data_IF_772205705876
#
_entry.id   IF_772205705876
#
_cell.length_a   1.000
_cell.length_b   1.000
_cell.length_c   1.000
_cell.angle_alpha   90.00
_cell.angle_beta   90.00
_cell.angle_gamma   90.00
#
_symmetry.space_group_name_H-M   'P 1'
#
loop_
_entity.id
_entity.type
_entity.pdbx_description
1 polymer ?
#
# COMPACT_ATOMS: atom_id res chain seq x y z
N UNK A 1 9.94 4.87 -12.90
CA UNK A 1 9.96 3.49 -12.74
C UNK A 1 10.48 3.14 -11.05
N UNK A 2 9.64 2.25 -9.90
CA UNK A 2 9.93 3.05 -8.69
C UNK A 2 10.56 1.93 -8.13
N UNK A 3 12.06 2.99 -8.49
CA UNK A 3 13.42 2.79 -8.07
C UNK A 3 13.35 2.72 -6.30
N UNK A 4 13.29 3.81 -6.06
CA UNK A 4 13.27 4.27 -4.74
C UNK A 4 12.08 3.54 -3.76
N UNK A 5 11.22 2.68 -4.04
CA UNK A 5 10.23 1.95 -3.80
C UNK A 5 10.95 0.31 -3.39
N UNK A 6 11.62 0.49 -4.63
CA UNK A 6 12.07 -0.86 -4.55
C UNK A 6 13.26 -1.20 -3.70
N UNK A 7 13.90 0.01 -3.69
CA UNK A 7 15.29 0.07 -3.16
C UNK A 7 14.80 0.52 -1.48
N UNK A 8 13.95 0.56 -1.07
CA UNK A 8 13.40 0.73 0.39
C UNK A 8 12.67 -0.46 0.85
N UNK A 9 12.39 -0.83 -0.26
CA UNK A 9 11.05 -2.13 0.24
C UNK A 9 12.77 -3.13 0.68
N UNK A 10 13.58 -3.19 -0.04
CA UNK A 10 14.71 -4.14 0.54
C UNK A 10 15.45 -3.94 1.67
N UNK A 11 15.49 -2.15 1.68
CA UNK A 11 16.58 -2.07 3.05
C UNK A 11 15.41 -2.05 4.17
N UNK A 12 14.35 -2.26 4.24
CA UNK A 12 13.09 -2.26 5.36
C UNK A 12 13.10 -3.72 5.54
N UNK A 13 13.55 -4.60 5.28
CA UNK A 13 12.96 -6.13 4.75
C UNK A 13 11.55 -6.71 4.55
N UNK A 14 11.60 -5.96 3.40
CA UNK A 14 9.98 -6.28 2.72
C UNK A 14 9.01 -5.48 3.57
N UNK A 15 8.97 -4.32 4.48
CA UNK A 15 8.14 -3.87 5.11
C UNK A 15 7.43 -4.95 6.31
N UNK A 16 8.56 -6.04 6.11
CA UNK A 16 7.93 -7.38 7.41
C UNK A 16 7.51 -7.09 8.29
N UNK A 17 6.58 -7.14 9.12
CA UNK A 17 6.15 -6.29 10.25
C UNK A 17 5.79 -5.14 10.66
N UNK A 18 5.73 -4.49 9.66
CA UNK A 18 5.08 -3.51 9.86
C UNK A 18 3.74 -2.98 9.84
N UNK A 19 2.72 -2.04 10.58
CA UNK A 19 1.54 -2.31 10.77
C UNK A 19 1.12 -0.96 9.85
N UNK A 20 -0.21 -1.40 10.00
CA UNK A 20 -0.77 -0.64 8.69
C UNK A 20 -1.71 0.55 9.81
N UNK A 21 -1.26 1.80 9.58
CA UNK A 21 -2.37 2.67 10.23
C UNK A 21 -3.46 2.87 8.84
N UNK A 22 -3.57 2.91 8.10
CA UNK A 22 -4.60 3.88 7.31
C UNK A 22 -4.59 2.93 5.84
N UNK A 23 -5.69 2.81 4.90
CA UNK A 23 -6.01 2.20 3.73
C UNK A 23 -6.99 2.95 2.95
N UNK A 24 -6.37 4.13 2.58
CA UNK A 24 -7.69 4.89 1.97
C UNK A 24 -7.45 4.92 0.44
N UNK A 25 -8.43 5.06 0.05
CA UNK A 25 -9.51 4.69 -1.42
C UNK A 25 -9.89 6.08 -1.73
N UNK A 26 -9.08 6.68 -3.07
CA UNK A 26 -9.53 8.03 -3.50
C UNK A 26 -9.74 8.28 -5.10
N UNK A 27 -11.72 8.60 -4.78
CA UNK A 27 -11.71 8.10 -6.46
C UNK A 27 -11.99 9.92 -6.94
N UNK A 28 -11.66 10.80 -8.35
CA UNK A 28 -11.54 11.56 -8.67
C UNK A 28 -11.99 11.63 -10.56
N UNK A 29 -13.04 12.57 -10.05
CA UNK A 29 -13.47 12.86 -11.83
C UNK A 29 -13.43 13.87 -12.22
N UNK A 30 -12.36 13.79 -13.72
CA UNK A 30 -12.03 15.00 -14.73
C UNK A 30 -13.49 15.45 -15.27
N UNK A 31 -13.70 16.92 -14.74
CA UNK A 31 -15.14 17.77 -15.05
C UNK A 31 -15.00 17.51 -16.83
N UNK A 32 -14.30 17.61 -17.28
CA UNK A 32 -13.62 18.06 -18.53
C UNK A 32 -14.11 16.52 -19.91
N UNK A 33 -13.04 16.06 -19.32
CA UNK A 33 -13.18 14.59 -20.06
C UNK A 33 -13.99 13.50 -19.31
N UNK A 34 -15.08 13.77 -18.43
CA UNK A 34 -15.44 13.23 -17.41
C UNK A 34 -14.88 11.75 -16.84
N UNK A 35 -13.45 11.08 -17.12
CA UNK A 35 -12.99 10.25 -16.80
C UNK A 35 -12.80 10.07 -15.08
N UNK A 36 -12.72 9.18 -14.49
CA UNK A 36 -12.47 8.69 -13.37
C UNK A 36 -11.43 7.76 -13.19
N UNK A 37 -10.40 8.54 -12.14
CA UNK A 37 -9.61 7.86 -11.84
C UNK A 37 -9.57 7.80 -10.49
N UNK A 38 -8.85 6.56 -10.19
CA UNK A 38 -8.94 5.62 -8.82
C UNK A 38 -7.28 5.77 -8.07
N UNK A 39 -7.12 5.99 -6.88
CA UNK A 39 -6.28 5.59 -6.18
C UNK A 39 -5.90 5.02 -4.60
N UNK A 40 -5.30 4.85 -4.50
CA UNK A 40 -5.26 3.32 -2.96
C UNK A 40 -3.88 4.40 -2.32
N UNK A 41 -4.14 5.23 -1.14
CA UNK A 41 -3.29 5.24 -0.04
C UNK A 41 -2.72 4.47 1.02
N UNK A 42 -1.15 3.83 1.20
CA UNK A 42 -1.42 3.03 2.40
C UNK A 42 -0.19 3.49 3.79
N UNK A 43 -0.82 3.88 4.42
CA UNK A 43 0.30 4.20 5.15
C UNK A 43 0.80 3.47 6.34
N UNK A 44 1.70 3.20 6.25
CA UNK A 44 2.68 1.91 7.04
C UNK A 44 3.41 2.20 8.35
N UNK A 45 3.75 1.45 9.58
CA UNK A 45 4.64 2.33 10.73
C UNK A 45 5.45 1.16 11.09
N UNK A 46 6.49 1.50 11.56
CA UNK A 46 7.21 0.23 11.99
C UNK A 46 7.23 0.86 13.58
N UNK A 47 6.53 1.95 13.71
CA UNK A 47 7.22 2.47 15.32
C UNK A 47 7.80 3.72 15.20
N UNK A 48 8.73 3.93 14.54
CA UNK A 48 9.50 5.09 14.40
C UNK A 48 9.61 5.62 13.11
N UNK A 49 8.99 5.25 11.98
CA UNK A 49 8.63 5.69 10.27
C UNK A 49 7.35 5.82 10.10
N UNK A 50 6.43 6.60 9.72
CA UNK A 50 5.50 6.23 8.52
C UNK A 50 5.71 6.34 7.00
N UNK A 51 5.48 5.40 6.70
CA UNK A 51 5.62 4.96 5.25
C UNK A 51 4.21 5.09 4.80
N UNK A 52 4.67 6.08 3.52
CA UNK A 52 3.24 6.06 2.95
C UNK A 52 3.08 5.67 1.75
N UNK A 53 2.85 4.87 1.12
CA UNK A 53 2.80 4.80 -0.59
C UNK A 53 1.63 5.37 -1.36
N UNK A 54 1.75 5.74 -2.65
CA UNK A 54 0.30 5.82 -3.16
C UNK A 54 0.27 5.08 -3.88
N UNK A 55 -0.86 4.59 -4.32
CA UNK A 55 -1.39 3.72 -5.74
C UNK A 55 -1.66 4.54 -6.80
N UNK A 56 -1.18 4.95 -7.90
CA UNK A 56 -2.07 5.58 -8.88
C UNK A 56 -2.25 5.53 -10.24
N UNK A 57 -3.42 5.49 -10.21
CA UNK A 57 -4.11 4.81 -11.66
C UNK A 57 -4.47 3.59 -11.58
N UNK A 58 -5.21 3.11 -9.75
CA UNK A 58 -5.81 1.82 -9.92
C UNK A 58 -6.80 1.54 -10.64
N UNK A 59 -6.38 -0.05 -11.25
CA UNK A 59 -7.49 -0.81 -11.85
C UNK A 59 -7.70 -2.06 -11.62
N UNK A 60 -6.97 -2.54 -10.18
CA UNK A 60 -7.54 -3.96 -9.39
C UNK A 60 -7.44 -3.13 -8.40
N UNK A 61 -8.36 -3.82 -7.51
CA UNK A 61 -8.14 -3.93 -6.08
C UNK A 61 -8.60 -5.50 -5.46
N UNK A 62 -8.22 -6.15 -4.72
CA UNK A 62 -8.67 -7.73 -4.20
C UNK A 62 -7.83 -7.64 -2.87
N UNK A 63 -8.80 -7.73 -1.64
CA UNK A 63 -8.99 -7.79 -0.81
C UNK A 63 -9.17 -8.60 0.17
N UNK A 64 -8.85 -9.67 1.08
CA UNK A 64 -9.46 -11.33 1.61
C UNK A 64 -10.57 -9.88 2.41
N UNK A 65 -11.78 -10.57 1.97
CA UNK A 65 -13.05 -10.32 3.18
C UNK A 65 -12.54 -10.39 4.83
N UNK A 66 -11.79 -11.60 5.11
CA UNK A 66 -11.48 -11.78 6.40
C UNK A 66 -10.45 -11.32 6.92
N UNK A 67 -9.86 -10.65 6.15
CA UNK A 67 -8.84 -9.48 6.71
C UNK A 67 -9.44 -8.49 7.35
N UNK A 68 -10.56 -8.43 7.37
CA UNK A 68 -11.57 -7.46 8.53
C UNK A 68 -12.87 -8.13 9.13
N UNK A 69 -12.73 -9.65 9.15
CA UNK A 69 -13.92 -9.99 9.71
C UNK A 69 -14.01 -10.45 10.89
N UNK A 70 -12.93 -10.18 11.48
CA UNK A 70 -12.51 -10.23 13.45
C UNK A 70 -12.43 -9.23 13.96
N UNK A 71 -12.64 -7.82 13.49
CA UNK A 71 -12.76 -6.27 14.01
C UNK A 71 -11.24 -6.16 13.93
N UNK A 72 -10.30 -6.89 13.89
CA UNK A 72 -8.86 -6.41 14.29
C UNK A 72 -7.89 -5.80 13.64
N UNK A 73 -9.02 -4.97 12.25
CA UNK A 73 -7.73 -4.02 11.33
C UNK A 73 -7.53 -2.85 12.04
N UNK A 74 -7.20 -3.03 13.75
CA UNK A 74 -5.97 -2.08 13.97
C UNK A 74 -4.50 -2.86 14.33
N UNK A 75 -4.64 -4.14 14.32
CA UNK A 75 -3.82 -5.24 14.10
C UNK A 75 -3.30 -5.60 12.97
N UNK A 76 -4.25 -5.08 11.89
CA UNK A 76 -3.48 -5.46 10.37
C UNK A 76 -1.65 -5.26 10.27
N UNK A 77 -0.95 -6.27 9.67
CA UNK A 77 -0.16 -6.20 9.74
C UNK A 77 0.71 -6.40 8.24
N UNK A 78 1.61 -6.07 7.78
CA UNK A 78 2.16 -6.34 6.62
C UNK A 78 3.40 -7.38 6.33
N UNK A 79 2.77 -8.94 6.58
CA UNK A 79 3.93 -9.74 6.75
C UNK A 79 4.61 -10.10 5.37
N UNK A 80 4.42 -10.14 3.86
CA UNK A 80 5.34 -10.18 3.05
C UNK A 80 4.83 -9.27 2.13
N UNK A 81 5.74 -9.04 1.08
CA UNK A 81 5.12 -8.06 0.00
C UNK A 81 5.82 -8.56 -0.95
N UNK A 82 4.89 -8.99 -2.35
CA UNK A 82 5.59 -8.62 -3.34
C UNK A 82 5.65 -7.69 -4.50
N UNK A 83 6.45 -7.11 -4.98
CA UNK A 83 6.33 -5.97 -6.41
C UNK A 83 6.74 -7.11 -7.56
N UNK A 84 5.74 -6.51 -8.70
CA UNK A 84 5.80 -7.15 -9.67
C UNK A 84 5.43 -6.20 -10.98
N UNK A 85 5.73 -6.13 -12.14
CA UNK A 85 5.60 -5.68 -13.49
C UNK A 85 5.39 -6.54 -14.44
N UNK A 86 4.11 -5.83 -15.14
CA UNK A 86 3.76 -7.08 -16.17
C UNK A 86 4.26 -6.34 -17.35
N UNK A 87 3.73 -7.09 -18.18
CA UNK A 87 4.78 -6.88 -19.74
C UNK A 87 3.95 -5.34 -20.00
N UNK A 88 2.64 -5.07 -19.89
CA UNK A 88 2.05 -3.81 -20.52
C UNK A 88 2.79 -2.65 -19.64
N UNK A 89 3.73 -2.74 -18.56
CA UNK A 89 4.15 -2.03 -17.53
C UNK A 89 3.06 -1.63 -16.04
N UNK A 90 1.59 -2.54 -16.43
CA UNK A 90 1.14 -2.78 -15.20
C UNK A 90 2.10 -2.74 -13.60
N UNK A 91 2.00 -2.32 -12.38
CA UNK A 91 2.72 -2.73 -11.58
C UNK A 91 1.53 -3.56 -10.49
N UNK A 92 2.17 -4.69 -10.11
CA UNK A 92 1.08 -5.12 -9.18
C UNK A 92 2.26 -5.29 -7.56
N UNK A 93 1.17 -4.77 -6.89
CA UNK A 93 1.72 -5.24 -5.12
C UNK A 93 0.80 -6.03 -4.56
N UNK A 94 1.26 -7.17 -4.01
CA UNK A 94 0.64 -8.18 -3.33
C UNK A 94 1.38 -8.45 -2.05
N UNK A 95 0.03 -8.22 -0.89
CA UNK A 95 0.82 -7.85 0.54
C UNK A 95 -0.18 -9.28 1.28
N UNK A 96 0.79 -10.29 1.34
CA UNK A 96 0.50 -11.02 2.46
C UNK A 96 0.44 -10.76 3.54
N UNK A 97 -0.77 -10.96 4.13
CA UNK A 97 -0.54 -10.01 5.93
C UNK A 97 -0.86 -11.60 6.94
N UNK A 98 -1.12 -11.66 7.82
CA UNK A 98 -1.14 -12.50 8.88
C UNK A 98 -2.15 -13.69 8.14
N UNK A 99 -2.52 -14.95 8.46
CA UNK A 99 -3.17 -15.94 8.79
C UNK A 99 -4.23 -16.40 7.09
N UNK A 100 -3.28 -15.90 5.74
CA UNK A 100 -3.75 -16.05 4.77
C UNK A 100 -4.38 -15.10 4.13
N UNK A 101 -4.53 -13.72 5.18
CA UNK A 101 -5.05 -12.94 4.35
C UNK A 101 -4.23 -12.00 2.96
N UNK A 102 -4.98 -11.70 2.32
CA UNK A 102 -4.06 -11.33 1.19
C UNK A 102 -4.42 -9.89 0.79
N UNK A 103 -4.14 -9.02 0.02
CA UNK A 103 -4.21 -7.72 -0.79
C UNK A 103 -3.66 -7.55 -1.70
N UNK A 104 -4.31 -7.46 -3.27
CA UNK A 104 -4.03 -7.42 -4.48
C UNK A 104 -4.19 -6.09 -4.86
N UNK A 105 -2.76 -5.44 -5.47
CA UNK A 105 -3.74 -3.78 -6.18
C UNK A 105 -2.47 -3.58 -7.91
N UNK A 106 -3.58 -3.56 -8.49
CA UNK A 106 -2.96 -3.37 -9.75
C UNK A 106 -2.87 -1.94 -10.21
N UNK A 107 -2.04 -1.16 -10.57
CA UNK A 107 -1.71 0.41 -10.53
C UNK A 107 -0.86 0.66 -11.75
N UNK A 108 -0.55 1.71 -12.23
CA UNK A 108 0.01 2.32 -13.35
C UNK A 108 1.39 3.41 -12.54
N UNK A 109 1.10 3.71 -11.49
CA UNK A 109 2.01 4.34 -10.77
C UNK A 109 2.46 4.61 -9.23
N UNK A 110 3.17 4.61 -8.98
CA UNK A 110 3.63 4.36 -6.88
C UNK A 110 4.07 5.48 -6.84
N UNK A 111 3.50 6.43 -5.77
CA UNK A 111 4.68 7.38 -5.37
C UNK A 111 4.81 6.78 -3.73
N UNK A 112 6.34 6.90 -3.09
CA UNK A 112 6.65 6.65 -2.23
C UNK A 112 7.20 7.76 -1.15
N UNK A 113 6.54 7.92 -0.18
CA UNK A 113 7.34 8.83 1.13
C UNK A 113 7.32 7.64 2.61
N UNK A 114 8.30 8.30 3.14
CA UNK A 114 8.50 8.38 4.81
C UNK A 114 9.33 9.97 5.19
N UNK A 115 8.26 9.41 6.60
CA UNK A 115 8.54 10.17 7.33
C UNK A 115 8.72 9.76 9.07
N UNK A 116 9.98 10.09 9.44
CA UNK A 116 10.21 9.85 10.86
C UNK A 116 8.93 10.78 11.77
N UNK A 117 8.24 9.95 12.73
CA UNK A 117 7.37 10.11 13.62
C UNK A 117 7.97 10.66 14.89
N UNK A 118 7.45 12.08 14.59
CA UNK A 118 7.75 12.82 15.66
C UNK A 118 6.65 13.10 16.60
N UNK A 119 7.09 13.43 18.15
CA UNK A 119 6.34 13.91 18.58
C UNK A 119 5.20 13.19 19.39
N UNK A 120 5.88 11.76 18.96
CA UNK A 120 5.44 10.53 20.00
C UNK A 120 5.81 10.53 21.18
N UNK A 121 7.29 11.38 21.09
CA UNK A 121 7.48 10.99 22.18
C UNK A 121 6.96 11.53 23.11
N UNK A 122 6.66 11.87 23.23
CA UNK A 122 5.80 12.61 24.17
C UNK A 122 4.96 11.90 24.39
#
# INVERSE_FOLDING_TARGET
MPEKFVAELLARDGFHDYDFLEINFVSKKNIISKKVTYSCELKLTDGKDIVRLELLSVTGVSIAADSFADGILGRLTWGYGEFDVDSDGNLQLSIACDLANEMRFSFKKLRFTCKKRKGLLR
#
